data_IF_545870874165
#
_entry.id   IF_545870874165
#
_cell.length_a   1.000
_cell.length_b   1.000
_cell.length_c   1.000
_cell.angle_alpha   90.00
_cell.angle_beta   90.00
_cell.angle_gamma   90.00
#
_symmetry.space_group_name_H-M   'P 1'
#
loop_
_entity.id
_entity.type
_entity.pdbx_description
1 polymer ?
#
# COMPACT_ATOMS: atom_id res chain seq x y z
N UNK A 1 9.04 -6.07 -7.77
CA UNK A 1 8.09 -6.20 -8.40
C UNK A 1 7.08 -5.42 -6.85
N UNK A 2 5.60 -4.92 -7.64
CA UNK A 2 4.91 -4.55 -7.33
C UNK A 2 3.83 -5.64 -6.59
N UNK A 3 3.38 -6.11 -5.65
CA UNK A 3 2.68 -7.36 -5.06
C UNK A 3 0.80 -6.30 -5.41
N UNK A 4 -0.07 -7.21 -6.16
CA UNK A 4 -1.13 -6.89 -6.19
C UNK A 4 -1.85 -7.35 -5.12
N UNK A 5 -2.92 -5.98 -4.68
CA UNK A 5 -3.31 -6.03 -3.17
C UNK A 5 -4.88 -6.23 -3.40
N UNK A 6 -5.89 -7.42 -3.36
CA UNK A 6 -7.01 -7.08 -4.26
C UNK A 6 -8.26 -6.52 -3.10
N UNK A 7 -7.70 -6.78 -1.88
CA UNK A 7 -8.64 -6.18 -0.64
C UNK A 7 -8.02 -5.87 0.58
N UNK A 8 -8.54 -5.39 1.49
CA UNK A 8 -7.87 -4.73 2.46
C UNK A 8 -7.00 -5.34 3.63
N UNK A 9 -8.11 -6.70 3.55
CA UNK A 9 -7.12 -7.58 4.45
C UNK A 9 -5.68 -8.51 4.24
N UNK A 10 -5.82 -9.00 2.38
CA UNK A 10 -4.51 -8.74 1.83
C UNK A 10 -3.69 -7.42 2.28
N UNK A 11 -4.16 -6.17 1.71
CA UNK A 11 -2.79 -4.81 2.18
C UNK A 11 -2.54 -4.62 3.57
N UNK A 12 -3.24 -5.32 4.58
CA UNK A 12 -3.08 -5.35 6.03
C UNK A 12 -2.00 -6.27 6.22
N UNK A 13 -2.13 -7.58 6.08
CA UNK A 13 -1.44 -8.49 6.26
C UNK A 13 -0.01 -8.01 5.54
N UNK A 14 0.06 -7.70 4.08
CA UNK A 14 1.39 -7.56 3.35
C UNK A 14 2.46 -6.66 4.28
N UNK A 15 1.65 -5.45 4.44
CA UNK A 15 2.19 -4.18 5.47
C UNK A 15 2.43 -4.73 6.60
N UNK A 16 1.74 -5.41 7.38
CA UNK A 16 2.26 -5.98 8.51
C UNK A 16 3.58 -6.54 8.93
N UNK A 17 3.66 -7.58 7.41
CA UNK A 17 5.16 -8.25 7.38
C UNK A 17 6.22 -7.57 6.99
N UNK A 18 5.53 -6.19 6.05
CA UNK A 18 6.75 -5.19 5.55
C UNK A 18 7.20 -4.51 7.18
N UNK A 19 6.65 -3.78 7.92
CA UNK A 19 6.72 -3.22 8.77
C UNK A 19 7.90 -4.11 9.59
N UNK A 20 7.29 -5.44 10.24
CA UNK A 20 8.62 -6.49 10.99
C UNK A 20 9.67 -6.55 9.87
N UNK A 21 10.11 -6.83 9.08
CA UNK A 21 10.84 -6.27 8.05
C UNK A 21 11.55 -4.58 8.08
N UNK A 22 10.98 -3.86 8.63
CA UNK A 22 11.27 -2.32 8.24
C UNK A 22 11.31 -1.42 7.28
N UNK A 23 10.96 -2.32 6.36
CA UNK A 23 11.06 -1.56 4.63
C UNK A 23 10.61 -0.47 4.47
N UNK A 24 12.28 0.67 4.30
CA UNK A 24 11.80 1.95 3.63
C UNK A 24 11.26 2.49 2.61
N UNK A 25 10.82 1.91 1.59
CA UNK A 25 9.74 2.03 0.44
C UNK A 25 9.69 0.85 -0.19
N UNK A 26 8.15 1.13 0.00
CA UNK A 26 7.55 -0.02 -0.79
C UNK A 26 6.36 0.66 -1.92
N UNK A 27 6.18 -0.29 -2.68
CA UNK A 27 5.28 -0.08 -3.97
C UNK A 27 4.47 -1.68 -4.14
N UNK A 28 3.30 -0.98 -3.86
CA UNK A 28 2.38 -1.81 -3.88
C UNK A 28 0.85 -1.54 -5.09
N UNK A 29 0.12 -2.51 -5.53
CA UNK A 29 -1.04 -2.04 -6.57
C UNK A 29 -1.80 -2.44 -5.85
N UNK A 30 -2.97 -1.77 -5.61
CA UNK A 30 -4.69 -1.46 -5.40
C UNK A 30 -5.21 -1.51 -6.61
N UNK A 31 -6.78 -1.92 -6.47
CA UNK A 31 -7.76 -1.67 -7.30
C UNK A 31 -7.98 -0.31 -6.40
N UNK A 32 -9.01 0.81 -7.34
CA UNK A 32 -9.26 1.77 -7.48
C UNK A 32 -10.24 1.83 -6.06
N UNK A 33 -11.35 0.67 -5.93
CA UNK A 33 -11.86 0.89 -4.76
C UNK A 33 -11.60 0.85 -3.59
N UNK A 34 -10.13 0.19 -3.38
CA UNK A 34 -8.96 0.67 -1.90
C UNK A 34 -8.29 1.66 -1.60
N UNK A 35 -8.43 2.32 -2.94
CA UNK A 35 -7.88 4.14 -2.79
C UNK A 35 -7.93 4.47 -1.71
N UNK A 36 -9.21 4.78 -0.69
CA UNK A 36 -9.94 6.01 -0.04
C UNK A 36 -9.48 4.89 1.19
N UNK A 37 -9.80 3.99 1.42
CA UNK A 37 -9.32 3.15 3.03
C UNK A 37 -7.51 3.04 2.72
N UNK A 38 -6.86 3.13 1.64
CA UNK A 38 -5.65 2.90 1.97
C UNK A 38 -4.32 3.59 2.97
N UNK A 39 -4.57 4.99 3.11
CA UNK A 39 -3.86 5.65 3.79
C UNK A 39 -3.97 5.78 5.04
N UNK A 40 -5.17 4.86 5.65
CA UNK A 40 -5.84 4.60 6.68
C UNK A 40 -5.15 3.67 7.22
N UNK A 41 -5.33 2.83 6.62
CA UNK A 41 -4.67 0.96 6.38
C UNK A 41 -3.04 1.51 7.01
N UNK A 42 -2.26 1.90 5.64
CA UNK A 42 -1.10 2.27 5.19
C UNK A 42 -0.71 3.04 6.45
N UNK A 43 -1.06 4.14 7.47
CA UNK A 43 -0.55 4.78 8.73
C UNK A 43 -0.46 3.98 9.84
N UNK A 44 -1.68 2.81 10.05
CA UNK A 44 -1.40 1.97 11.10
C UNK A 44 -0.39 1.49 11.29
N UNK A 45 0.39 0.53 9.68
CA UNK A 45 1.52 0.33 10.10
C UNK A 45 2.87 1.29 10.30
N UNK A 46 2.52 2.39 10.12
CA UNK A 46 3.94 3.49 10.24
C UNK A 46 4.00 3.76 8.51
N UNK A 47 3.56 3.34 7.43
CA UNK A 47 3.60 4.05 6.50
C UNK A 47 2.87 5.03 6.02
N UNK A 48 3.59 5.72 4.75
CA UNK A 48 3.16 7.00 4.35
C UNK A 48 3.27 7.15 2.53
N UNK A 49 1.88 6.68 1.80
CA UNK A 49 1.82 7.00 1.03
C UNK A 49 2.15 8.53 0.34
N UNK A 50 3.15 8.53 -0.18
CA UNK A 50 4.05 9.94 -0.85
C UNK A 50 3.75 9.80 -2.97
N UNK A 51 3.19 8.60 -3.29
CA UNK A 51 2.88 9.03 -4.57
C UNK A 51 1.82 7.96 -5.07
N UNK A 52 0.85 8.34 -6.19
CA UNK A 52 0.13 7.28 -6.52
C UNK A 52 -0.16 7.70 -8.15
N UNK A 53 -0.04 5.86 -8.56
CA UNK A 53 -0.09 6.20 -10.43
C UNK A 53 -1.23 5.24 -10.75
N UNK A 54 -1.82 6.21 -11.11
CA UNK A 54 -3.42 5.15 -11.83
C UNK A 54 -2.75 4.12 -13.10
N UNK A 55 -3.06 3.25 -12.89
CA UNK A 55 -2.65 2.22 -13.84
C UNK A 55 -4.19 2.01 -14.62
N UNK A 56 -4.29 1.25 -16.04
CA UNK A 56 -5.10 1.04 -16.68
C UNK A 56 -5.71 -0.17 -16.44
N UNK A 57 -7.44 -0.18 -16.48
CA UNK A 57 -7.83 -1.33 -15.79
C UNK A 57 -8.41 -0.91 -14.52
N UNK A 58 -8.87 0.53 -13.72
CA UNK A 58 -9.34 0.39 -12.38
C UNK A 58 -8.09 0.17 -11.49
N UNK A 59 -6.81 0.06 -11.54
CA UNK A 59 -5.80 -0.44 -10.18
C UNK A 59 -5.05 0.52 -10.85
N UNK A 60 -3.94 1.27 -8.92
CA UNK A 60 -3.32 2.27 -8.98
C UNK A 60 -2.51 1.96 -8.21
N UNK A 61 -1.53 2.11 -8.46
CA UNK A 61 -0.08 1.83 -7.58
C UNK A 61 0.53 3.10 -7.12
N UNK A 62 0.96 1.91 -5.87
CA UNK A 62 0.58 3.08 -4.84
C UNK A 62 2.36 3.03 -4.69
N UNK A 63 3.18 3.83 -3.97
CA UNK A 63 4.27 4.09 -3.78
C UNK A 63 4.46 4.88 -2.06
N UNK A 64 4.78 4.03 -0.74
CA UNK A 64 4.59 4.28 0.50
C UNK A 64 6.36 4.29 0.97
N UNK A 65 5.87 5.03 1.77
CA UNK A 65 7.73 5.27 3.34
C UNK A 65 7.34 4.94 4.21
N UNK A 66 8.05 3.96 4.90
CA UNK A 66 7.86 4.00 6.58
C UNK A 66 8.63 5.12 7.10
N UNK A 67 7.63 5.82 8.05
CA UNK A 67 7.67 6.52 8.64
C UNK A 67 7.66 6.71 10.16
N UNK A 68 7.72 6.02 10.42
CA UNK A 68 7.48 5.31 12.41
C UNK A 68 8.61 5.87 13.05
#
# INVERSE_FOLDING_TARGET
>A
MSEILDNEGDLSTFLEAQEKLRTQKLEIVIPERLLEESPYISKKYGYSIIDGEDLPNGYIKLTLVYRR
#
